data_IF_128838693807
#
_entry.id   IF_128838693807
#
_cell.length_a   1.000
_cell.length_b   1.000
_cell.length_c   1.000
_cell.angle_alpha   90.00
_cell.angle_beta   90.00
_cell.angle_gamma   90.00
#
_symmetry.space_group_name_H-M   'P 1'
#
loop_
_entity.id
_entity.type
_entity.pdbx_description
1 polymer ?
#
# COMPACT_ATOMS: atom_id res chain seq x y z
N UNK A 1 15.04 -1.21 -1.42
CA UNK A 1 14.39 0.21 -2.50
C UNK A 1 13.28 -1.03 -3.49
N UNK A 2 12.26 -0.46 -3.13
CA UNK A 2 11.26 -1.29 -4.15
C UNK A 2 11.61 -1.21 -5.80
N UNK A 3 11.61 -2.26 -6.77
CA UNK A 3 12.00 -2.08 -7.36
C UNK A 3 11.00 -1.04 -8.63
N UNK A 4 11.43 -0.42 -9.28
CA UNK A 4 11.03 0.11 -10.46
C UNK A 4 9.35 -0.27 -10.85
N UNK A 5 9.62 -1.78 -11.00
CA UNK A 5 8.78 -2.87 -12.02
C UNK A 5 7.61 -2.95 -10.74
N UNK A 6 8.04 -3.05 -9.80
CA UNK A 6 6.59 -3.39 -8.49
C UNK A 6 5.85 -1.96 -8.23
N UNK A 7 6.73 -1.07 -8.12
CA UNK A 7 6.20 0.09 -8.18
C UNK A 7 5.38 0.27 -9.15
N UNK A 8 5.45 0.27 -11.19
CA UNK A 8 4.53 -0.04 -11.62
C UNK A 8 3.37 -0.75 -11.67
N UNK A 9 3.26 -1.70 -11.22
CA UNK A 9 2.56 -3.33 -10.92
C UNK A 9 1.36 -2.56 -10.23
N UNK A 10 2.46 -2.02 -9.18
CA UNK A 10 0.81 -1.43 -7.82
C UNK A 10 0.07 -0.35 -8.29
N UNK A 11 0.71 0.41 -9.18
CA UNK A 11 0.08 1.97 -9.98
C UNK A 11 -1.06 1.16 -10.51
N UNK A 12 -0.62 0.55 -11.37
CA UNK A 12 -1.58 -0.40 -12.71
C UNK A 12 -2.80 -0.79 -11.99
N UNK A 13 -2.37 -2.21 -10.76
CA UNK A 13 -3.59 -2.78 -10.29
C UNK A 13 -4.49 -2.27 -9.78
N UNK A 14 -3.66 -1.05 -8.98
CA UNK A 14 -4.93 0.03 -8.01
C UNK A 14 -5.56 1.08 -9.26
N UNK A 15 -5.22 1.01 -10.47
CA UNK A 15 -6.07 2.16 -11.23
C UNK A 15 -6.87 1.29 -12.18
N UNK A 16 -6.68 0.14 -12.31
CA UNK A 16 -7.49 -0.86 -13.01
C UNK A 16 -8.79 -1.41 -12.02
N UNK A 17 -8.37 -1.56 -10.87
CA UNK A 17 -9.45 -1.88 -9.62
C UNK A 17 -10.23 -0.81 -9.14
N UNK A 18 -10.28 0.81 -9.57
CA UNK A 18 -10.64 1.75 -9.60
C UNK A 18 -10.25 2.66 -8.58
N UNK A 19 -9.40 2.51 -8.07
CA UNK A 19 -8.84 3.00 -6.44
C UNK A 19 -7.83 4.13 -6.93
N UNK A 20 -7.79 5.10 -6.20
CA UNK A 20 -6.74 6.45 -6.30
C UNK A 20 -6.28 6.05 -4.87
N UNK A 21 -4.96 6.63 -5.07
CA UNK A 21 -4.34 6.84 -3.71
C UNK A 21 -3.50 8.40 -2.95
N UNK A 22 -4.03 8.54 -2.16
CA UNK A 22 -2.91 10.23 -2.45
C UNK A 22 -1.63 10.11 -2.00
N UNK A 23 -0.60 11.20 -2.54
CA UNK A 23 0.75 10.70 -2.18
C UNK A 23 1.46 11.52 -1.31
N UNK A 24 0.41 12.48 -1.02
CA UNK A 24 0.85 13.35 0.75
C UNK A 24 0.94 12.33 1.98
N UNK A 25 1.66 11.97 2.39
CA UNK A 25 1.99 11.48 3.64
C UNK A 25 1.82 12.51 4.55
N UNK A 26 0.66 11.99 5.56
CA UNK A 26 0.85 12.72 7.03
C UNK A 26 2.23 13.71 7.79
N UNK A 27 2.32 14.93 8.21
CA UNK A 27 3.44 15.49 8.38
C UNK A 27 3.75 14.83 10.02
N UNK A 28 3.74 13.85 9.90
CA UNK A 28 3.92 13.03 11.29
C UNK A 28 5.08 12.23 11.20
N UNK A 29 6.15 12.22 11.93
CA UNK A 29 7.45 11.78 12.23
C UNK A 29 7.68 10.27 11.85
N UNK A 30 6.46 9.72 13.04
CA UNK A 30 6.33 8.67 13.59
C UNK A 30 4.70 7.94 13.15
N UNK A 31 4.15 6.71 13.14
CA UNK A 31 3.04 6.51 13.22
C UNK A 31 2.75 5.24 13.39
N UNK A 32 1.90 4.49 13.99
CA UNK A 32 1.09 3.15 14.03
C UNK A 32 -0.18 3.04 13.28
N UNK A 33 -0.07 2.37 12.60
CA UNK A 33 -1.39 1.97 11.42
C UNK A 33 -1.54 0.88 12.39
N UNK A 34 -2.74 0.48 12.37
CA UNK A 34 -3.80 -0.71 13.11
C UNK A 34 -4.60 -1.01 12.23
N UNK A 35 -4.17 -2.41 10.73
CA UNK A 35 -5.62 -3.09 10.36
C UNK A 35 -6.00 -4.26 11.20
N UNK A 36 -7.39 -3.89 11.45
CA UNK A 36 -8.06 -5.22 11.55
C UNK A 36 -8.66 -6.26 10.28
N UNK A 37 -8.64 -7.87 10.14
CA UNK A 37 -8.80 -8.09 9.18
C UNK A 37 -9.98 -8.13 9.34
N UNK A 38 -10.84 -7.94 7.61
CA UNK A 38 -12.25 -8.18 7.62
C UNK A 38 -12.62 -9.48 6.88
N UNK A 39 -13.86 -10.16 6.66
CA UNK A 39 -14.47 -11.16 6.29
C UNK A 39 -14.02 -11.75 5.31
N UNK A 40 -13.15 -10.83 4.26
CA UNK A 40 -12.70 -11.05 3.05
C UNK A 40 -11.30 -10.90 2.80
N UNK A 41 -10.83 -10.67 3.89
CA UNK A 41 -8.95 -9.62 3.81
C UNK A 41 -8.60 -9.05 2.35
N UNK A 42 -9.61 -8.35 1.89
CA UNK A 42 -9.20 -8.12 0.59
C UNK A 42 -7.79 -6.17 1.32
N UNK A 43 -8.27 -5.94 2.32
CA UNK A 43 -7.53 -4.37 3.05
C UNK A 43 -6.00 -5.58 3.27
N UNK A 44 -5.97 -6.67 2.88
CA UNK A 44 -4.35 -6.92 2.71
C UNK A 44 -3.85 -6.75 1.60
N UNK A 45 -4.39 -7.32 0.66
CA UNK A 45 -3.97 -6.97 -1.00
C UNK A 45 -4.01 -5.23 -1.28
N UNK A 46 -4.81 -4.74 -0.98
CA UNK A 46 -4.80 -3.57 -1.14
C UNK A 46 -3.62 -2.31 -0.49
N UNK A 47 -3.45 -2.84 0.63
CA UNK A 47 -2.37 -2.26 1.28
C UNK A 47 -0.95 -2.66 0.55
N UNK A 48 -0.72 -3.82 0.68
CA UNK A 48 0.55 -4.28 -0.45
C UNK A 48 0.94 -3.23 -1.56
N UNK A 49 -0.76 -3.25 -2.42
CA UNK A 49 -0.20 -2.55 -4.00
C UNK A 49 0.20 -1.19 -3.43
N UNK A 50 -0.63 -0.42 -2.56
CA UNK A 50 -0.41 1.10 -1.98
C UNK A 50 1.10 1.43 -1.74
N UNK A 51 1.88 0.24 -0.83
CA UNK A 51 2.97 0.04 -0.08
C UNK A 51 3.77 0.08 -1.21
N UNK A 52 3.69 -0.83 -2.59
CA UNK A 52 4.19 -0.52 -3.97
C UNK A 52 4.63 0.56 -4.71
N UNK A 53 2.90 0.91 -4.75
CA UNK A 53 2.91 2.66 -5.43
C UNK A 53 3.54 3.83 -4.65
N UNK A 54 3.43 3.37 -3.61
CA UNK A 54 4.12 4.95 -2.79
C UNK A 54 5.76 4.37 -2.20
N UNK A 55 6.27 3.22 -2.69
CA UNK A 55 7.64 2.80 -2.80
C UNK A 55 7.89 2.76 -1.16
N UNK A 56 6.90 2.74 -0.34
CA UNK A 56 7.24 2.49 1.55
C UNK A 56 7.76 0.84 1.33
N UNK A 57 8.70 0.99 2.34
CA UNK A 57 9.18 -0.11 2.50
C UNK A 57 8.09 -0.92 3.93
N UNK A 58 7.63 -1.98 3.29
CA UNK A 58 6.70 -2.83 4.17
C UNK A 58 7.46 -3.76 4.50
N UNK A 59 7.74 -3.81 5.81
CA UNK A 59 7.81 -5.41 6.81
C UNK A 59 6.63 -6.03 7.35
N UNK A 60 6.24 -7.23 7.21
CA UNK A 60 5.49 -7.82 7.86
C UNK A 60 6.04 -8.59 9.25
N UNK A 61 6.02 -8.51 9.78
CA UNK A 61 5.92 -9.45 11.18
C UNK A 61 4.38 -10.53 11.48
N UNK A 62 4.42 -11.78 11.52
CA UNK A 62 3.42 -12.66 10.96
C UNK A 62 2.91 -12.64 12.63
#
# INVERSE_FOLDING_TARGET
MISTFLSLVGRLALRTAGWRYVHEAPHILRAVVIGAPHTSNWDFPFTVLVAWSLNVRFRWLG
#
